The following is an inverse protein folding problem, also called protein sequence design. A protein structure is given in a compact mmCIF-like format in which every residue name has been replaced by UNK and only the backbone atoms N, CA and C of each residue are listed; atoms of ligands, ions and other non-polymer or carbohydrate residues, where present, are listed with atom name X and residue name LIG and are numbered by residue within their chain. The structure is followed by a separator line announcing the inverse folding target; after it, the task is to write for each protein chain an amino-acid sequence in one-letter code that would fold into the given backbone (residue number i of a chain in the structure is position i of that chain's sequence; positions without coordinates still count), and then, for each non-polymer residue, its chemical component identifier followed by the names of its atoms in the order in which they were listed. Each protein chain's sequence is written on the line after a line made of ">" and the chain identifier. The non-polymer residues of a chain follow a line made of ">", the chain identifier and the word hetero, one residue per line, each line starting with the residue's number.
data_IF_412827642136
#
_entry.id   IF_412827642136
#
_cell.length_a   1.000
_cell.length_b   1.000
_cell.length_c   1.000
_cell.angle_alpha   90.00
_cell.angle_beta   90.00
_cell.angle_gamma   90.00
#
_symmetry.space_group_name_H-M   'P 1'
#
loop_
_entity.id
_entity.type
_entity.pdbx_description
1 polymer ?
#
# COMPACT_ATOMS: atom_id res chain seq x y z
N UNK A 1 4.91 25.49 6.02
CA UNK A 1 4.99 24.17 5.18
C UNK A 1 4.53 24.25 3.73
N UNK A 2 4.01 25.61 3.08
CA UNK A 2 4.09 25.66 2.01
C UNK A 2 5.12 25.29 0.78
N UNK A 3 6.14 24.64 1.36
CA UNK A 3 6.89 24.38 0.10
C UNK A 3 7.63 23.18 0.39
N UNK A 4 7.10 22.15 0.97
CA UNK A 4 7.85 20.37 1.10
C UNK A 4 6.63 20.33 -0.29
N UNK A 5 7.23 20.09 -1.35
CA UNK A 5 6.99 19.28 -2.37
C UNK A 5 7.72 18.01 -2.47
N UNK A 6 7.11 16.42 -2.05
CA UNK A 6 8.05 15.35 -2.33
C UNK A 6 8.02 14.96 -3.91
N UNK A 7 9.62 14.86 -4.87
CA UNK A 7 9.50 14.98 -5.67
C UNK A 7 9.17 15.91 -7.05
N UNK A 8 8.86 17.44 -6.87
CA UNK A 8 8.27 18.18 -7.06
C UNK A 8 6.47 18.04 -7.11
N UNK A 9 5.97 17.19 -6.54
CA UNK A 9 4.55 17.07 -6.39
C UNK A 9 3.71 17.79 -5.31
N UNK A 10 2.82 18.13 -5.38
CA UNK A 10 2.32 18.57 -4.81
C UNK A 10 1.51 16.90 -3.29
N UNK A 11 1.75 17.57 -2.39
CA UNK A 11 1.77 16.08 -1.08
C UNK A 11 0.56 15.55 -1.39
N UNK A 12 -0.53 16.01 -1.60
CA UNK A 12 -1.82 15.13 -1.45
C UNK A 12 -1.39 14.25 -2.78
N UNK A 13 -1.67 14.74 -4.24
CA UNK A 13 -0.81 13.65 -5.00
C UNK A 13 0.01 12.73 -4.35
N UNK A 14 1.19 13.15 -4.29
CA UNK A 14 2.21 12.27 -3.55
C UNK A 14 1.70 11.38 -2.83
N UNK A 15 0.56 11.34 -2.38
CA UNK A 15 0.12 10.49 -1.00
C UNK A 15 -0.80 9.40 -2.18
N UNK A 16 -1.79 9.93 -2.74
CA UNK A 16 -2.16 9.64 -3.69
C UNK A 16 -1.53 8.27 -4.65
N UNK A 17 -0.37 8.85 -5.07
CA UNK A 17 0.38 8.16 -6.15
C UNK A 17 1.29 6.87 -4.69
N UNK A 18 1.59 7.41 -4.02
CA UNK A 18 2.32 5.68 -3.21
C UNK A 18 1.26 4.84 -2.72
N UNK A 19 -0.01 5.09 -2.56
CA UNK A 19 -1.25 3.77 -2.95
C UNK A 19 -1.56 3.36 -4.06
N UNK A 20 -1.71 4.26 -5.36
CA UNK A 20 -1.60 3.52 -6.84
C UNK A 20 -0.48 2.90 -7.24
N UNK A 21 0.77 3.11 -6.54
CA UNK A 21 1.80 2.50 -7.19
C UNK A 21 2.01 1.17 -6.59
N UNK A 22 1.61 0.61 -6.04
CA UNK A 22 1.07 -0.66 -5.91
C UNK A 22 0.98 -1.77 -7.27
N UNK A 23 -0.19 -1.04 -7.76
CA UNK A 23 -0.49 -1.17 -8.93
C UNK A 23 0.59 -1.54 -10.60
N UNK A 24 1.97 -0.64 -9.98
CA UNK A 24 3.08 -1.11 -10.78
C UNK A 24 3.24 -2.33 -11.17
N UNK A 25 3.19 -3.39 -10.35
CA UNK A 25 3.24 -4.57 -10.29
C UNK A 25 2.40 -5.32 -11.71
N UNK A 26 1.32 -4.68 -11.84
CA UNK A 26 0.54 -5.23 -13.47
C UNK A 26 1.43 -5.04 -15.00
N UNK A 27 1.95 -4.29 -14.83
CA UNK A 27 2.99 -3.65 -15.92
C UNK A 27 4.51 -3.92 -15.88
N UNK A 28 5.24 -3.93 -14.60
CA UNK A 28 6.15 -3.96 -14.40
C UNK A 28 6.39 -5.53 -13.34
N UNK A 29 7.24 -6.64 -13.30
CA UNK A 29 7.15 -6.78 -12.57
C UNK A 29 8.26 -6.49 -11.30
N UNK A 30 7.87 -7.09 -9.94
CA UNK A 30 7.86 -6.28 -8.49
C UNK A 30 7.58 -4.97 -8.59
N UNK A 31 7.51 -4.01 -9.78
CA UNK A 31 6.95 -2.80 -9.72
C UNK A 31 5.99 -2.28 -8.52
N UNK A 32 5.13 -2.64 -8.22
CA UNK A 32 4.79 -2.71 -7.34
C UNK A 32 4.58 -2.94 -5.53
N UNK A 33 5.98 -3.68 -5.58
CA UNK A 33 6.56 -3.75 -4.64
C UNK A 33 7.98 -1.99 -3.99
N UNK A 34 8.80 -2.02 -5.63
CA UNK A 34 9.72 -1.33 -5.57
C UNK A 34 9.26 -0.41 -5.54
N UNK A 35 7.75 0.57 -5.88
CA UNK A 35 7.87 2.02 -6.58
C UNK A 35 7.13 2.09 -5.25
N UNK A 36 6.17 2.13 -4.39
CA UNK A 36 5.91 2.64 -3.08
C UNK A 36 7.10 2.42 -2.01
N UNK A 37 7.80 1.47 -1.96
CA UNK A 37 8.96 1.68 -0.74
C UNK A 37 9.88 2.49 -1.24
N UNK A 38 10.06 2.91 -2.47
CA UNK A 38 10.98 4.00 -2.68
C UNK A 38 10.46 5.62 -2.37
N UNK A 39 9.10 5.69 -3.02
CA UNK A 39 8.58 6.79 -2.53
C UNK A 39 8.37 7.17 -1.04
N UNK A 40 8.14 5.90 -0.52
CA UNK A 40 8.28 6.32 1.38
C UNK A 40 9.73 5.99 1.47
N UNK A 41 10.32 5.41 1.45
CA UNK A 41 11.89 5.66 1.44
C UNK A 41 12.62 7.04 1.68
N UNK A 42 12.09 7.16 0.78
CA UNK A 42 12.98 9.20 0.19
C UNK A 42 12.27 10.29 0.94
N UNK A 43 11.06 10.08 1.33
CA UNK A 43 10.44 11.17 2.15
C UNK A 43 9.74 11.39 3.23
N UNK A 44 9.71 10.16 3.86
CA UNK A 44 9.20 9.57 5.25
C UNK A 44 9.39 10.44 6.45
N UNK A 45 10.84 10.84 6.55
CA UNK A 45 11.57 11.68 7.78
C UNK A 45 11.18 13.43 7.45
N UNK A 46 10.54 13.75 6.43
CA UNK A 46 9.95 14.79 6.39
C UNK A 46 8.93 15.10 6.35
N UNK A 47 7.99 14.16 5.90
CA UNK A 47 6.99 14.17 6.43
C UNK A 47 5.91 13.05 7.34
N UNK A 48 5.23 13.40 8.47
CA UNK A 48 4.70 12.33 9.09
C UNK A 48 3.17 11.77 8.19
N UNK A 49 2.58 12.15 7.04
CA UNK A 49 1.77 12.42 6.47
C UNK A 49 2.44 11.09 5.48
N UNK A 50 3.54 11.33 4.45
CA UNK A 50 4.20 10.52 3.96
C UNK A 50 4.54 8.85 4.58
N UNK A 51 4.71 9.23 5.70
CA UNK A 51 5.74 8.18 6.81
C UNK A 51 4.31 7.58 7.09
N UNK A 52 3.44 7.90 7.96
CA UNK A 52 1.88 6.90 8.51
C UNK A 52 1.08 6.12 6.66
N UNK A 53 1.15 7.30 5.73
CA UNK A 53 0.68 6.85 4.55
C UNK A 53 1.50 5.26 3.89
N UNK A 54 2.43 5.31 4.17
CA UNK A 54 3.61 4.65 4.32
C UNK A 54 3.46 3.26 4.91
N UNK A 55 3.48 3.32 5.65
CA UNK A 55 2.97 2.37 7.11
C UNK A 55 1.52 1.74 6.60
N UNK A 56 1.21 2.63 6.78
CA UNK A 56 -0.16 1.64 5.68
C UNK A 56 -0.15 0.52 4.03
N UNK A 57 0.36 0.94 4.04
CA UNK A 57 0.85 0.50 2.59
C UNK A 57 1.68 -0.63 2.60
N UNK A 58 2.79 -0.80 3.64
CA UNK A 58 3.53 -1.38 4.04
C UNK A 58 3.22 -2.55 5.14
N UNK A 59 2.46 -1.99 5.87
CA UNK A 59 1.27 -3.07 6.86
C UNK A 59 0.21 -4.05 5.93
N UNK A 60 -0.31 -3.30 4.81
CA UNK A 60 -0.46 -4.32 3.88
C UNK A 60 0.34 -5.01 2.91
N UNK A 61 1.13 -5.07 2.42
CA UNK A 61 1.95 -5.67 1.64
C UNK A 61 2.49 -6.55 2.63
N UNK A 62 2.78 -6.59 3.28
CA UNK A 62 3.82 -7.57 4.21
C UNK A 62 2.39 -8.64 4.94
N UNK A 63 1.26 -8.27 4.61
CA UNK A 63 0.26 -9.09 5.65
C UNK A 63 -0.23 -9.91 4.14
N UNK A 64 -0.25 -8.75 2.87
CA UNK A 64 -0.91 -9.83 1.88
C UNK A 64 0.37 -10.88 0.81
N UNK A 65 2.10 -10.77 1.69
CA UNK A 65 2.70 -11.69 1.21
C UNK A 65 2.33 -12.87 2.13
N UNK A 66 1.79 -12.51 3.80
CA UNK A 66 1.51 -13.92 4.92
C UNK A 66 0.54 -14.40 3.91
N UNK A 67 0.04 -13.91 3.40
CA UNK A 67 -1.60 -14.71 2.72
C UNK A 67 -1.62 -15.33 2.22
N UNK A 68 -0.60 -14.68 1.12
CA UNK A 68 -0.44 -15.22 -0.38
C UNK A 68 0.37 -16.53 0.02
N UNK A 69 1.20 -16.77 1.16
CA UNK A 69 1.64 -17.96 1.68
C UNK A 69 1.02 -19.13 1.79
N UNK A 70 0.10 -18.05 2.77
CA UNK A 70 -1.16 -19.10 3.44
C UNK A 70 -2.55 -19.83 1.91
N UNK A 71 -2.48 -18.70 1.05
CA UNK A 71 -3.40 -19.45 0.31
C UNK A 71 -2.35 -20.72 -0.86
N UNK A 72 -1.07 -20.23 -0.98
CA UNK A 72 -0.51 -21.31 -1.32
C UNK A 72 -0.36 -22.53 -0.90
N UNK A 73 -0.42 -22.61 0.45
CA UNK A 73 -0.35 -23.74 1.40
C UNK A 73 -1.63 -24.83 1.04
N UNK A 74 -2.68 -23.70 1.05
CA UNK A 74 -3.99 -23.91 0.98
C UNK A 74 -4.50 -24.82 -0.87
N UNK A 75 -3.63 -24.18 -1.33
CA UNK A 75 -4.00 -24.53 -2.80
C UNK A 75 -3.79 -26.12 -2.89
N UNK A 76 -2.70 -27.04 -1.87
CA UNK A 76 -2.71 -28.34 -2.28
C UNK A 76 -4.28 -29.24 -1.86
N UNK A 77 -5.45 -28.05 -1.06
CA UNK A 77 -6.70 -28.79 -1.15
C UNK A 77 -7.72 -28.05 -1.81
N UNK A 78 -7.49 -27.13 -2.97
CA UNK A 78 -7.89 -26.69 -3.91
C UNK A 78 -9.15 -25.38 -3.87
N UNK A 79 -8.94 -24.67 -1.95
CA UNK A 79 -9.26 -23.75 -1.50
C UNK A 79 -8.19 -22.74 -1.36
N UNK A 80 -6.99 -22.74 -1.53
CA UNK A 80 -6.43 -22.00 -1.80
C UNK A 80 -6.15 -21.01 -3.19
N UNK A 81 -7.36 -21.66 -4.24
CA UNK A 81 -7.24 -20.73 -5.74
C UNK A 81 -8.20 -19.47 -5.42
N UNK A 82 -8.98 -19.82 -4.54
CA UNK A 82 -10.61 -19.11 -4.24
C UNK A 82 -9.79 -17.19 -3.21
N UNK A 83 -8.89 -17.96 -2.21
CA UNK A 83 -8.03 -17.20 -1.86
C UNK A 83 -7.40 -16.38 -2.76
N UNK A 84 -6.73 -16.75 -3.25
CA UNK A 84 -5.73 -15.57 -4.47
C UNK A 84 -6.46 -14.67 -5.07
N UNK A 85 -8.46 -15.58 -5.49
CA UNK A 85 -9.06 -14.14 -6.11
C UNK A 85 -9.55 -13.23 -5.01
N UNK A 86 -9.86 -13.83 -3.94
CA UNK A 86 -10.19 -12.86 -2.72
C UNK A 86 -9.40 -11.80 -2.36
N UNK A 87 -7.80 -12.55 -2.38
CA UNK A 87 -6.79 -11.25 -1.97
C UNK A 87 -6.65 -10.25 -3.17
N UNK A 88 -6.86 -10.58 -4.33
CA UNK A 88 -6.48 -9.88 -5.72
C UNK A 88 -7.78 -8.70 -5.59
N UNK A 89 -8.84 -9.12 -5.48
CA UNK A 89 -9.90 -8.45 -5.11
C UNK A 89 -9.48 -7.05 -4.28
N UNK A 90 -9.60 -8.01 -2.90
CA UNK A 90 -9.47 -6.70 -1.41
C UNK A 90 -8.06 -5.91 -1.59
N UNK A 91 -6.85 -6.37 -2.25
CA UNK A 91 -5.49 -5.28 -3.06
C UNK A 91 -6.39 -4.19 -3.64
N UNK A 92 -7.26 -4.91 -4.74
CA UNK A 92 -7.57 -3.57 -5.70
C UNK A 92 -8.41 -2.76 -5.10
N UNK A 93 -9.41 -3.00 -4.43
CA UNK A 93 -10.00 -2.54 -3.52
C UNK A 93 -9.60 -1.51 -2.73
N UNK A 94 -8.55 -1.83 -1.66
CA UNK A 94 -8.01 -1.59 -0.68
C UNK A 94 -7.14 -0.03 -1.38
N UNK A 95 -6.38 -0.58 -2.23
CA UNK A 95 -5.63 0.93 -3.33
C UNK A 95 -6.36 1.55 -3.43
N UNK A 96 -7.14 1.17 -4.46
CA UNK A 96 -7.75 2.53 -4.79
C UNK A 96 -8.40 3.39 -3.52
N UNK A 97 -9.13 2.57 -2.90
CA UNK A 97 -10.00 3.14 -1.35
C UNK A 97 -8.58 4.37 -0.81
N UNK A 98 -7.69 3.65 -0.21
CA UNK A 98 -6.34 4.48 -0.07
C UNK A 98 -6.26 5.50 -0.84
N UNK A 99 -5.99 5.32 -2.28
CA UNK A 99 -5.55 6.51 -3.36
C UNK A 99 -6.52 7.66 -3.27
N UNK A 100 -7.86 7.17 -3.00
CA UNK A 100 -9.13 7.98 -3.56
C UNK A 100 -9.41 8.81 -1.82
N UNK A 101 -8.76 8.19 -0.59
CA UNK A 101 -9.03 9.19 0.90
C UNK A 101 -7.74 9.64 0.82
N UNK A 102 -6.41 9.40 0.48
CA UNK A 102 -5.30 10.07 0.76
C UNK A 102 -5.39 11.66 -0.29
N UNK A 103 -5.95 11.48 -1.24
CA UNK A 103 -6.19 12.69 -2.33
C UNK A 103 -7.20 13.83 -1.73
N UNK A 104 -7.68 13.44 -0.55
CA UNK A 104 -9.02 13.95 0.47
C UNK A 104 -7.58 14.46 1.70
N UNK A 105 -6.70 13.82 1.66
CA UNK A 105 -5.71 14.26 2.90
C UNK A 105 -6.48 13.75 4.31
N UNK A 106 -7.35 12.29 3.80
CA UNK A 106 -7.42 11.12 4.94
C UNK A 106 -6.57 10.13 4.96
N UNK A 107 -5.90 10.15 5.81
CA UNK A 107 -4.80 8.67 6.39
C UNK A 107 -6.34 7.38 6.52
N UNK A 108 -6.62 6.46 5.82
CA UNK A 108 -7.76 5.18 6.21
C UNK A 108 -6.69 3.78 5.72
N UNK A 109 -6.42 3.19 7.30
CA UNK A 109 -5.82 2.40 7.46
C UNK A 109 -6.33 0.88 6.82
N UNK A 110 -5.61 0.10 6.21
CA UNK A 110 -6.05 -0.72 5.14
C UNK A 110 -6.97 -2.03 5.60
N UNK A 111 -8.38 -2.54 5.62
CA UNK A 111 -8.67 -3.62 6.42
C UNK A 111 -7.93 -4.70 6.10
N UNK A 112 -8.08 -5.71 7.22
CA UNK A 112 -7.13 -7.07 7.14
C UNK A 112 -6.13 -6.66 7.09
N UNK A 113 -4.59 -5.61 7.26
CA UNK A 113 -3.63 -5.65 7.35
C UNK A 113 -3.08 -5.52 8.99
N UNK A 114 -2.23 -6.36 9.12
CA UNK A 114 -1.39 -6.31 10.10
C UNK A 114 -1.05 -5.49 10.58
N UNK A 115 -0.96 -4.76 12.26
CA UNK A 115 -0.25 -4.20 12.42
C UNK A 115 1.28 -4.22 12.74
N UNK A 116 2.47 -4.35 11.87
CA UNK A 116 3.68 -4.38 12.07
C UNK A 116 4.38 -3.16 12.12
N UNK A 117 3.82 -1.93 11.54
CA UNK A 117 4.01 -0.66 12.01
C UNK A 117 3.35 0.06 12.82
N UNK A 118 3.50 0.89 13.61
CA UNK A 118 2.13 1.32 14.53
C UNK A 118 1.84 3.20 13.88
N UNK A 119 0.57 3.31 13.60
CA UNK A 119 -0.02 4.13 12.74
C UNK A 119 -0.41 5.50 13.78
N UNK A 120 0.60 6.46 13.52
CA UNK A 120 0.66 7.49 14.59
C UNK A 120 -0.37 8.62 14.14
N UNK A 121 -1.48 8.30 13.68
CA UNK A 121 -2.74 9.07 13.82
C UNK A 121 -2.48 10.36 14.43
#
# INVERSE_FOLDING_TARGET
>A
MEDFKPWGMELKVYLMLMHLSQLAGFIIPFGGLVVPIIMWATNKEHSRDIDNHGKVIFNWMLSALIYFFICFILTFIVIGVLGYFALLICGLIFIVMGAIKANGGILWPYPLSIKFFKIEA
#
